data_IF_539874917849
#
_entry.id   IF_539874917849
#
_cell.length_a   1.000
_cell.length_b   1.000
_cell.length_c   1.000
_cell.angle_alpha   90.00
_cell.angle_beta   90.00
_cell.angle_gamma   90.00
#
_symmetry.space_group_name_H-M   'P 1'
#
loop_
_entity.id
_entity.type
_entity.pdbx_description
1 polymer ?
#
# COMPACT_ATOMS: atom_id res chain seq x y z
N UNK A 1 14.75 -3.56 -0.52
CA UNK A 1 14.22 -5.07 -1.62
C UNK A 1 13.21 -4.54 -2.51
N UNK A 2 12.35 -5.08 -3.49
CA UNK A 2 11.12 -5.33 -3.77
C UNK A 2 10.52 -6.22 -3.05
N UNK A 3 9.11 -6.34 -3.49
CA UNK A 3 7.96 -7.43 -2.66
C UNK A 3 7.99 -8.22 -3.61
N UNK A 4 8.47 -9.70 -3.51
CA UNK A 4 8.56 -10.61 -4.02
C UNK A 4 7.34 -11.34 -4.46
N UNK A 5 6.77 -11.47 -5.50
CA UNK A 5 5.30 -11.64 -6.52
C UNK A 5 4.98 -13.31 -5.52
N UNK A 6 6.24 -14.02 -5.18
CA UNK A 6 5.72 -15.26 -4.54
C UNK A 6 4.86 -14.86 -3.30
N UNK A 7 4.95 -14.17 -2.97
CA UNK A 7 3.89 -13.66 -1.71
C UNK A 7 2.53 -14.64 -1.80
N UNK A 8 1.81 -13.76 -3.43
CA UNK A 8 0.79 -14.19 -3.58
C UNK A 8 0.75 -16.24 -3.91
N UNK A 9 1.44 -16.97 -3.67
CA UNK A 9 1.25 -18.15 -3.12
C UNK A 9 0.86 -18.56 -1.86
N UNK A 10 0.84 -17.51 -0.83
CA UNK A 10 0.31 -17.59 0.38
C UNK A 10 -1.06 -17.66 0.91
N UNK A 11 -1.76 -18.78 0.13
CA UNK A 11 -3.05 -18.75 -0.03
C UNK A 11 -4.23 -18.33 1.04
N UNK A 12 -3.55 -18.82 2.86
CA UNK A 12 -3.94 -18.83 3.76
C UNK A 12 -3.32 -17.28 4.62
N UNK A 13 -2.64 -16.19 4.13
CA UNK A 13 -2.37 -15.22 4.59
C UNK A 13 -3.68 -14.01 4.75
N UNK A 14 -3.68 -13.63 5.81
CA UNK A 14 -4.78 -12.66 6.00
C UNK A 14 -4.53 -10.92 6.28
N UNK A 15 -3.42 -10.87 7.12
CA UNK A 15 -2.61 -9.80 7.24
C UNK A 15 -1.09 -9.51 6.79
N UNK A 16 -0.46 -8.59 6.15
CA UNK A 16 0.21 -8.45 5.02
C UNK A 16 0.54 -6.89 5.44
N UNK A 17 1.63 -6.86 6.90
CA UNK A 17 1.84 -5.44 7.03
C UNK A 17 3.72 -5.15 6.57
N UNK A 18 3.90 -4.58 5.77
CA UNK A 18 5.61 -4.45 5.17
C UNK A 18 5.75 -2.32 5.86
N UNK A 19 5.02 -2.04 6.56
CA UNK A 19 5.01 -0.97 6.98
C UNK A 19 6.65 -0.36 7.47
N UNK A 20 7.28 0.39 7.27
CA UNK A 20 8.42 1.44 7.69
C UNK A 20 9.45 0.18 7.50
N UNK A 21 9.58 0.17 6.09
CA UNK A 21 11.02 -0.37 5.12
C UNK A 21 11.58 0.21 3.75
N UNK A 22 12.54 0.16 3.81
CA UNK A 22 13.13 0.01 2.38
C UNK A 22 12.89 -0.47 1.29
N UNK A 23 11.38 -0.85 1.13
CA UNK A 23 11.17 -1.60 0.51
C UNK A 23 10.93 -0.60 -1.29
N UNK A 24 11.18 -1.16 -2.35
CA UNK A 24 10.85 -0.51 -3.56
C UNK A 24 10.29 -0.80 -4.35
N UNK A 25 10.10 -0.33 -5.74
CA UNK A 25 9.34 -1.06 -7.00
C UNK A 25 8.10 -0.96 -6.65
N UNK A 26 7.29 -1.67 -7.88
CA UNK A 26 5.81 -1.95 -7.66
C UNK A 26 5.16 -3.02 -6.92
N UNK A 27 4.17 -2.90 -6.74
CA UNK A 27 3.22 -3.54 -5.92
C UNK A 27 2.80 -4.85 -6.96
N UNK A 28 3.09 -6.40 -6.59
CA UNK A 28 2.82 -7.32 -7.05
C UNK A 28 1.23 -7.49 -7.01
N UNK A 29 0.61 -7.94 -8.29
CA UNK A 29 -0.69 -7.71 -8.48
C UNK A 29 -0.95 -9.07 -8.18
N UNK A 30 -0.35 -9.96 -7.85
CA UNK A 30 -0.74 -11.90 -7.33
C UNK A 30 -0.77 -11.24 -5.86
N UNK A 31 -0.62 -10.78 -4.89
CA UNK A 31 -1.17 -10.21 -3.50
C UNK A 31 -2.99 -10.02 -4.05
N UNK A 32 -2.99 -9.41 -4.53
CA UNK A 32 -4.48 -9.23 -4.52
C UNK A 32 -5.35 -10.58 -5.14
N UNK A 33 -4.53 -11.50 -5.69
CA UNK A 33 -5.26 -12.66 -5.83
C UNK A 33 -5.15 -13.23 -4.35
N UNK A 34 -4.43 -13.46 -3.08
CA UNK A 34 -4.58 -14.52 -2.52
C UNK A 34 -6.25 -13.67 -1.22
N UNK A 35 -6.89 -14.98 -1.35
CA UNK A 35 -8.37 -14.94 -1.08
C UNK A 35 -8.30 -14.83 0.35
N UNK A 36 -7.57 -14.64 1.17
CA UNK A 36 -7.66 -14.81 2.86
C UNK A 36 -7.32 -13.47 2.91
N UNK A 37 -6.60 -12.44 2.10
CA UNK A 37 -5.83 -11.34 2.52
C UNK A 37 -6.90 -10.07 2.87
N UNK A 38 -6.69 -9.48 3.68
CA UNK A 38 -8.09 -8.77 4.37
C UNK A 38 -7.21 -7.04 4.57
N UNK A 39 -6.52 -7.46 5.03
CA UNK A 39 -5.39 -6.00 6.45
C UNK A 39 -4.09 -5.79 5.04
N UNK A 40 -3.60 -5.20 4.50
CA UNK A 40 -2.31 -4.48 3.90
C UNK A 40 -2.15 -3.07 4.35
N UNK A 41 -0.66 -3.72 5.04
CA UNK A 41 -0.33 -2.13 5.74
C UNK A 41 1.14 -1.87 4.53
N UNK A 42 1.27 -1.01 3.81
CA UNK A 42 2.44 -1.46 2.65
C UNK A 42 3.08 0.58 2.79
N UNK A 43 2.59 1.28 4.32
CA UNK A 43 3.15 2.71 4.32
C UNK A 43 4.60 2.89 4.70
N UNK A 44 5.44 4.20 4.44
CA UNK A 44 6.37 4.44 4.69
C UNK A 44 7.63 3.14 3.86
N UNK A 45 7.18 3.85 2.66
CA UNK A 45 8.10 2.44 1.48
C UNK A 45 8.13 3.34 0.59
N UNK A 46 9.36 3.20 -0.72
CA UNK A 46 9.82 3.53 -1.85
C UNK A 46 8.98 3.04 -2.82
N UNK A 47 7.65 2.83 -2.33
CA UNK A 47 7.08 1.70 -3.65
C UNK A 47 6.22 2.55 -4.91
N UNK A 48 6.33 2.23 -5.19
CA UNK A 48 5.51 2.69 -6.50
C UNK A 48 4.48 1.95 -7.40
N UNK A 49 3.69 3.05 -8.05
CA UNK A 49 2.45 2.14 -8.87
C UNK A 49 1.15 1.85 -8.42
N UNK A 50 0.24 0.66 -8.61
CA UNK A 50 -1.24 1.18 -8.74
C UNK A 50 -1.83 -0.07 -7.72
N UNK A 51 -2.48 0.38 -6.65
CA UNK A 51 -3.63 -0.56 -5.70
C UNK A 51 -4.54 -1.05 -6.36
N UNK A 52 -4.73 -0.30 -7.86
CA UNK A 52 -6.25 -0.31 -8.23
C UNK A 52 -6.73 -2.26 -8.02
N UNK A 53 -5.64 -2.88 -8.42
CA UNK A 53 -6.48 -4.08 -7.95
C UNK A 53 -6.95 -5.02 -7.01
N UNK A 54 -6.65 -4.55 -5.83
CA UNK A 54 -7.05 -4.31 -4.55
C UNK A 54 -8.40 -3.78 -4.23
N UNK A 55 -8.57 -2.82 -5.49
CA UNK A 55 -10.25 -1.99 -5.27
C UNK A 55 -11.33 -3.03 -6.38
N UNK A 56 -10.42 -3.17 -7.57
CA UNK A 56 -11.61 -3.37 -8.37
C UNK A 56 -11.62 -5.16 -7.99
N UNK A 57 -11.36 -6.24 -6.96
CA UNK A 57 -11.03 -7.55 -7.09
C UNK A 57 -12.73 -7.53 -6.07
N UNK A 58 -12.85 -8.67 -5.57
CA UNK A 58 -13.83 -9.29 -4.84
C UNK A 58 -13.68 -9.91 -3.53
N UNK A 59 -12.85 -9.05 -3.27
CA UNK A 59 -12.06 -8.69 -1.01
C UNK A 59 -12.43 -7.56 -0.80
N UNK A 60 -13.45 -8.18 0.05
CA UNK A 60 -14.18 -6.66 1.42
C UNK A 60 -12.38 -7.00 2.33
N UNK A 61 -11.63 -5.61 2.40
CA UNK A 61 -10.56 -5.27 2.77
C UNK A 61 -11.13 -4.98 3.68
N UNK A 62 -10.53 -5.02 5.42
CA UNK A 62 -10.54 -4.35 6.49
C UNK A 62 -9.64 -3.43 6.49
N UNK A 63 -8.64 -3.50 6.04
CA UNK A 63 -7.46 -2.21 5.92
C UNK A 63 -6.78 -2.21 5.02
N UNK A 64 -6.03 -1.12 4.22
CA UNK A 64 -5.72 -0.62 3.39
C UNK A 64 -4.47 0.52 3.01
N UNK A 65 -3.33 0.47 3.25
CA UNK A 65 -2.79 1.30 3.52
C UNK A 65 -1.76 1.42 2.60
N UNK A 66 -1.25 3.11 2.16
CA UNK A 66 0.22 3.04 1.34
C UNK A 66 0.50 4.65 0.81
N UNK A 67 1.64 4.42 0.89
CA UNK A 67 2.49 6.23 0.69
C UNK A 67 1.40 6.41 -1.18
N UNK A 68 0.63 7.54 -0.75
CA UNK A 68 -0.13 8.52 -1.92
C UNK A 68 0.28 9.61 -2.05
N UNK A 69 0.50 10.17 -3.27
CA UNK A 69 0.94 11.50 -3.38
C UNK A 69 -0.08 12.27 -3.97
N UNK A 70 -0.93 13.46 -3.48
CA UNK A 70 -1.97 14.16 -4.15
C UNK A 70 -1.14 15.44 -4.90
N UNK A 71 -0.86 15.65 -5.61
CA UNK A 71 -0.41 16.86 -6.31
C UNK A 71 0.49 16.58 -7.47
N UNK A 72 0.33 17.86 -8.30
CA UNK A 72 0.29 17.97 -10.03
C UNK A 72 2.16 18.03 -10.31
N UNK A 73 2.89 17.36 -9.63
CA UNK A 73 4.48 17.16 -9.95
C UNK A 73 4.87 15.40 -9.95
N UNK A 74 4.04 15.16 -11.04
CA UNK A 74 4.06 14.40 -11.90
C UNK A 74 5.12 12.54 -11.20
N UNK A 75 4.74 12.47 -10.17
CA UNK A 75 5.00 11.62 -9.41
C UNK A 75 4.18 10.75 -8.02
N UNK A 76 3.09 9.95 -9.35
CA UNK A 76 2.20 9.73 -7.95
C UNK A 76 2.93 8.48 -7.52
N UNK A 77 3.61 8.37 -6.17
CA UNK A 77 3.79 7.29 -5.59
C UNK A 77 3.03 5.95 -5.53
N UNK A 78 1.85 6.06 -5.18
CA UNK A 78 0.61 4.66 -4.98
C UNK A 78 -0.17 5.22 -5.43
N UNK A 79 -0.89 4.90 -6.43
CA UNK A 79 -2.48 5.25 -7.07
C UNK A 79 -3.73 4.18 -6.41
N UNK A 80 -4.46 4.52 -5.97
CA UNK A 80 -5.00 3.70 -5.26
C UNK A 80 -6.60 4.37 -4.82
N UNK A 81 -7.64 4.05 -5.31
CA UNK A 81 -9.25 4.94 -5.28
C UNK A 81 -9.92 3.93 -3.68
N UNK A 82 -9.50 3.18 -3.35
CA UNK A 82 -10.36 2.83 -2.25
C UNK A 82 -9.59 2.26 -1.17
N UNK A 83 -8.09 2.91 -0.75
CA UNK A 83 -7.76 2.57 0.59
C UNK A 83 -7.81 3.81 1.56
N UNK A 84 -8.13 2.87 2.17
CA UNK A 84 -8.22 3.25 4.22
C UNK A 84 -7.53 4.24 4.67
N UNK A 85 -6.16 4.48 4.52
CA UNK A 85 -5.70 5.50 4.42
C UNK A 85 -4.31 5.57 3.86
N UNK A 86 -3.62 6.67 3.36
CA UNK A 86 -2.63 7.01 2.59
C UNK A 86 -1.84 8.14 3.83
N UNK A 87 -0.51 8.02 3.71
CA UNK A 87 0.57 8.95 4.20
C UNK A 87 1.17 9.73 3.05
N UNK A 88 1.13 10.67 3.48
CA UNK A 88 1.45 12.04 2.52
C UNK A 88 3.18 12.00 3.12
N UNK A 89 4.27 11.63 1.73
CA UNK A 89 5.37 12.49 2.35
C UNK A 89 5.55 13.72 1.54
N UNK A 90 5.25 13.98 3.18
CA UNK A 90 5.40 15.79 2.96
C UNK A 90 7.10 16.07 2.54
N UNK A 91 7.74 16.20 1.83
CA UNK A 91 9.10 16.10 0.85
C UNK A 91 9.71 17.65 1.52
N UNK A 92 8.76 18.32 2.32
CA UNK A 92 9.48 19.18 2.94
C UNK A 92 9.75 19.23 4.46
N UNK A 93 9.58 18.35 4.95
CA UNK A 93 9.99 18.26 6.70
C UNK A 93 10.67 16.57 6.80
N UNK A 94 11.68 16.38 6.83
CA UNK A 94 12.50 15.79 8.07
C UNK A 94 11.56 15.77 9.84
N UNK A 95 10.96 14.82 10.13
CA UNK A 95 10.76 14.80 11.27
C UNK A 95 8.94 14.98 11.27
N UNK A 96 8.51 13.57 11.33
CA UNK A 96 7.32 13.09 12.52
C UNK A 96 6.18 13.69 12.63
N UNK A 97 5.02 13.11 11.13
CA UNK A 97 3.55 13.68 12.45
C UNK A 97 3.16 12.34 12.05
N UNK A 98 2.51 11.65 12.52
CA UNK A 98 1.72 10.18 12.86
C UNK A 98 0.60 11.31 12.74
N UNK A 99 -0.49 11.45 11.15
CA UNK A 99 -1.47 11.66 11.57
C UNK A 99 -2.63 10.82 10.90
N UNK A 100 -2.50 9.86 12.11
CA UNK A 100 -4.25 9.04 12.31
C UNK A 100 -5.68 9.94 11.18
N UNK A 101 -5.71 9.56 10.47
CA UNK A 101 -7.35 9.79 10.44
C UNK A 101 -7.91 9.06 10.75
N UNK A 102 -8.47 9.16 12.18
CA UNK A 102 -9.56 8.73 12.35
C UNK A 102 -10.75 9.56 12.49
N UNK A 103 -11.88 9.05 11.47
CA UNK A 103 -13.54 9.54 11.55
C UNK A 103 -13.95 8.51 11.27
#
# INVERSE_FOLDING_TARGET
GTIPSELGLLTELIDLNLARNNLFGEIPVSLSMIPTLTEVDLIRNDLTGSMEHFCTNDIEYTWLSADCLMGNNNWTKIQCSCCHACTILNLTNSKGNNRFLEN
#
